data_IF_569848352614
#
_entry.id   IF_569848352614
#
_cell.length_a   1.000
_cell.length_b   1.000
_cell.length_c   1.000
_cell.angle_alpha   90.00
_cell.angle_beta   90.00
_cell.angle_gamma   90.00
#
_symmetry.space_group_name_H-M   'P 1'
#
loop_
_entity.id
_entity.type
_entity.pdbx_description
1 polymer ?
#
# COMPACT_ATOMS: atom_id res chain seq x y z
N UNK A 1 16.22 7.29 16.83
CA UNK A 1 14.83 7.36 17.13
C UNK A 1 14.45 6.97 15.24
N UNK A 2 14.23 5.89 14.98
CA UNK A 2 13.82 5.85 13.39
C UNK A 2 12.30 6.51 13.46
N UNK A 3 12.51 7.32 13.09
CA UNK A 3 10.97 8.15 12.54
C UNK A 3 10.92 7.61 11.47
N UNK A 4 10.06 7.01 10.89
CA UNK A 4 9.52 6.81 9.41
C UNK A 4 8.42 5.35 9.51
N UNK A 5 7.10 5.36 8.86
CA UNK A 5 7.02 3.87 8.80
C UNK A 5 6.94 3.05 7.45
N UNK A 6 8.23 3.42 7.29
CA UNK A 6 8.75 2.83 5.77
C UNK A 6 8.88 1.46 5.51
N UNK A 7 9.02 0.82 5.02
CA UNK A 7 9.14 -1.01 4.76
C UNK A 7 10.69 -1.11 5.42
N UNK A 8 11.43 -0.26 5.68
CA UNK A 8 12.82 -1.15 6.46
C UNK A 8 12.28 -0.71 8.41
N UNK A 9 11.43 -0.06 8.41
CA UNK A 9 11.18 0.04 9.83
C UNK A 9 10.54 -1.02 10.39
N UNK A 10 9.35 -1.20 9.03
CA UNK A 10 8.64 -2.28 9.71
C UNK A 10 9.24 -4.23 9.93
N UNK A 11 10.07 -4.29 9.04
CA UNK A 11 11.48 -4.91 8.95
C UNK A 11 11.89 -5.07 10.34
N UNK A 12 11.85 -4.19 11.13
CA UNK A 12 12.97 -4.72 12.32
C UNK A 12 11.35 -4.40 13.31
N UNK A 13 10.71 -4.13 13.09
CA UNK A 13 9.58 -3.94 14.39
C UNK A 13 9.39 -5.51 14.33
N UNK A 14 9.00 -6.50 13.08
CA UNK A 14 8.52 -7.76 12.97
C UNK A 14 9.94 -8.24 13.33
N UNK A 15 10.85 -7.97 13.59
CA UNK A 15 12.20 -8.98 14.20
C UNK A 15 11.96 -8.35 15.77
N UNK A 16 11.66 -7.71 16.36
CA UNK A 16 11.34 -7.46 17.58
C UNK A 16 9.86 -8.11 17.80
N UNK A 17 8.93 -8.10 17.37
CA UNK A 17 7.64 -8.92 17.67
C UNK A 17 8.17 -10.54 17.26
N UNK A 18 8.62 -10.82 16.42
CA UNK A 18 8.48 -12.47 16.69
C UNK A 18 9.90 -12.65 17.67
N UNK A 19 10.79 -11.64 18.12
CA UNK A 19 11.22 -11.91 19.77
C UNK A 19 10.58 -11.57 21.10
N UNK A 20 9.53 -11.37 20.99
CA UNK A 20 8.95 -10.80 22.00
C UNK A 20 7.71 -12.11 21.99
N UNK A 21 7.61 -13.13 20.90
CA UNK A 21 6.85 -14.09 20.87
C UNK A 21 5.49 -14.15 19.82
N UNK A 22 5.11 -15.23 19.71
CA UNK A 22 3.81 -15.00 19.07
C UNK A 22 2.40 -14.39 19.26
N UNK A 23 2.40 -13.78 20.06
CA UNK A 23 1.05 -13.05 19.93
C UNK A 23 1.14 -11.63 19.74
N UNK A 24 2.48 -11.54 20.10
CA UNK A 24 3.04 -9.95 19.68
C UNK A 24 2.89 -9.70 18.00
N UNK A 25 3.90 -10.98 17.41
CA UNK A 25 3.50 -11.28 15.86
C UNK A 25 1.84 -10.96 15.14
N UNK A 26 0.71 -12.00 16.09
CA UNK A 26 0.02 -11.60 15.97
C UNK A 26 -0.75 -10.01 15.67
N UNK A 27 -0.60 -9.80 16.77
CA UNK A 27 -0.81 -7.90 17.50
C UNK A 27 -0.09 -7.53 16.01
N UNK A 28 0.79 -7.18 16.12
CA UNK A 28 1.34 -6.20 14.68
C UNK A 28 0.64 -6.25 13.27
N UNK A 29 0.52 -8.06 12.97
CA UNK A 29 -0.08 -8.53 11.70
C UNK A 29 -1.44 -7.99 11.73
N UNK A 30 -2.36 -7.64 12.86
CA UNK A 30 -3.38 -7.18 13.11
C UNK A 30 -3.37 -6.02 12.88
N UNK A 31 -2.60 -4.63 13.55
CA UNK A 31 -2.52 -3.38 12.99
C UNK A 31 -1.93 -3.38 11.70
N UNK A 32 -1.15 -4.07 10.97
CA UNK A 32 -0.57 -4.05 9.34
C UNK A 32 -1.59 -3.94 8.47
N UNK A 33 -2.63 -5.40 8.89
CA UNK A 33 -3.56 -5.82 8.21
C UNK A 33 -4.84 -4.58 8.35
N UNK A 34 -5.16 -3.80 9.57
CA UNK A 34 -5.81 -2.73 9.45
C UNK A 34 -5.47 -1.24 8.54
N UNK A 35 -4.65 -1.04 9.04
CA UNK A 35 -3.91 -0.10 7.76
C UNK A 35 -3.86 -0.37 6.39
N UNK A 36 -3.49 -1.70 5.82
CA UNK A 36 -3.66 -2.32 4.30
C UNK A 36 -5.27 -2.25 4.13
N UNK A 37 -6.11 -2.69 4.93
CA UNK A 37 -7.52 -2.16 4.55
C UNK A 37 -7.89 -0.77 4.24
N UNK A 38 -7.99 -0.09 5.49
CA UNK A 38 -8.25 1.57 5.33
C UNK A 38 -7.36 2.17 3.80
N UNK A 39 -6.50 1.74 3.47
CA UNK A 39 -5.25 1.99 2.50
C UNK A 39 -6.08 1.16 1.16
N UNK A 40 -6.18 0.50 1.07
CA UNK A 40 -6.87 -0.50 -0.12
C UNK A 40 -8.76 0.27 -0.10
N UNK A 41 -9.30 0.94 0.64
CA UNK A 41 -10.51 1.41 0.32
C UNK A 41 -10.12 2.57 -0.04
N UNK A 42 -8.80 3.38 -0.27
CA UNK A 42 -8.97 4.95 -0.88
C UNK A 42 -8.83 4.66 -2.93
N UNK A 43 -9.30 5.79 -3.44
CA UNK A 43 -10.01 5.57 -4.82
C UNK A 43 -7.80 6.05 -5.33
N UNK A 44 -7.52 5.18 -5.01
CA UNK A 44 -5.94 5.26 -6.21
C UNK A 44 -6.10 3.89 -7.40
N UNK A 45 -5.96 4.25 -8.11
CA UNK A 45 -5.38 3.15 -9.04
C UNK A 45 -4.19 2.33 -8.30
N UNK A 46 -4.58 1.16 -8.83
CA UNK A 46 -3.56 0.14 -8.35
C UNK A 46 -4.11 -0.65 -6.85
N UNK A 47 -5.12 0.05 -6.55
CA UNK A 47 -6.00 -0.57 -5.32
C UNK A 47 -6.85 -0.55 -5.23
N UNK A 48 -7.36 -1.92 -4.48
CA UNK A 48 -8.76 -2.42 -4.56
C UNK A 48 -10.03 -1.63 -5.24
N UNK A 49 -9.88 -0.43 -4.24
CA UNK A 49 -11.18 0.94 -3.79
C UNK A 49 -11.14 1.58 -5.41
N UNK A 50 -9.71 1.66 -6.15
CA UNK A 50 -9.30 2.10 -7.67
C UNK A 50 -10.92 1.32 -8.44
N UNK A 51 -11.14 0.93 -8.19
CA UNK A 51 -11.87 0.05 -9.09
C UNK A 51 -13.22 0.62 -8.85
N UNK A 52 -13.73 1.01 -7.56
CA UNK A 52 -14.67 1.53 -7.19
C UNK A 52 -15.24 2.52 -7.38
N UNK A 53 -13.98 3.45 -7.90
CA UNK A 53 -14.16 4.94 -8.45
C UNK A 53 -14.48 4.46 -10.22
N UNK A 54 -13.93 3.95 -10.71
CA UNK A 54 -13.95 3.61 -11.71
C UNK A 54 -15.74 3.09 -12.29
N UNK A 55 -16.21 2.51 -11.64
CA UNK A 55 -17.52 1.86 -11.85
C UNK A 55 -18.26 3.43 -11.18
N UNK A 56 -18.16 3.84 -10.05
CA UNK A 56 -18.95 5.05 -10.00
C UNK A 56 -18.90 5.97 -10.90
N UNK A 57 -17.63 6.44 -11.75
CA UNK A 57 -17.42 7.29 -12.72
C UNK A 57 -18.59 6.72 -13.68
N UNK A 58 -18.07 5.19 -14.24
CA UNK A 58 -19.81 4.86 -15.22
C UNK A 58 -21.28 5.20 -14.86
N UNK A 59 -21.03 5.26 -13.36
CA UNK A 59 -22.52 5.12 -13.21
C UNK A 59 -23.31 6.21 -13.44
N UNK A 60 -22.19 7.66 -13.55
CA UNK A 60 -22.31 9.05 -13.55
C UNK A 60 -22.18 9.23 -15.31
N UNK A 61 -21.26 9.04 -15.87
CA UNK A 61 -21.29 8.76 -17.10
C UNK A 61 -22.16 8.22 -18.53
N UNK A 62 -23.25 7.38 -17.40
CA UNK A 62 -24.10 6.27 -18.13
C UNK A 62 -23.30 5.16 -18.96
N UNK A 63 -22.27 5.25 -19.37
CA UNK A 63 -21.58 4.41 -20.65
C UNK A 63 -20.12 3.79 -19.48
N UNK A 64 -19.55 2.31 -20.06
CA UNK A 64 -18.73 1.52 -19.65
C UNK A 64 -17.60 2.62 -19.90
N UNK A 65 -16.23 2.57 -19.26
CA UNK A 65 -15.46 2.64 -18.92
C UNK A 65 -14.63 1.62 -20.33
N UNK A 66 -13.57 2.02 -21.48
CA UNK A 66 -12.98 1.13 -21.98
C UNK A 66 -12.03 0.31 -20.56
N UNK A 67 -11.79 -0.98 -21.31
CA UNK A 67 -10.70 -1.74 -20.18
C UNK A 67 -9.44 -1.12 -20.28
N UNK A 68 -9.40 -0.85 -21.75
CA UNK A 68 -7.74 -0.13 -21.80
C UNK A 68 -7.47 1.11 -21.03
N UNK A 69 -8.24 1.78 -20.40
CA UNK A 69 -8.00 2.75 -19.93
C UNK A 69 -7.67 2.38 -18.20
N UNK A 70 -8.56 1.58 -17.68
CA UNK A 70 -8.95 0.91 -16.24
C UNK A 70 -7.75 0.31 -16.37
N UNK A 71 -7.29 -0.62 -17.30
CA UNK A 71 -5.78 -1.07 -17.36
C UNK A 71 -4.99 -0.95 -17.11
N UNK A 72 -4.62 1.03 -18.04
CA UNK A 72 -3.65 1.64 -17.92
C UNK A 72 -3.54 2.37 -16.94
N UNK A 73 -4.83 2.59 -16.32
CA UNK A 73 -4.62 3.70 -15.27
C UNK A 73 -4.19 2.48 -13.94
N UNK A 74 -4.32 1.54 -13.85
CA UNK A 74 -3.98 0.43 -12.97
C UNK A 74 -2.62 0.40 -12.90
N UNK A 75 -1.86 -0.05 -14.15
CA UNK A 75 -0.67 -0.72 -14.28
C UNK A 75 0.09 1.08 -14.10
N UNK A 76 -0.02 2.28 -14.55
CA UNK A 76 0.58 3.30 -14.26
C UNK A 76 0.76 3.32 -12.65
N UNK A 77 -0.86 3.39 -11.82
CA UNK A 77 -0.39 3.30 -10.57
C UNK A 77 0.02 2.22 -9.76
N UNK A 78 0.36 1.09 -10.18
CA UNK A 78 1.11 0.46 -9.75
C UNK A 78 2.64 0.28 -9.93
N UNK A 79 3.33 0.76 -10.90
CA UNK A 79 4.44 1.28 -11.51
C UNK A 79 5.30 2.25 -10.34
N UNK A 80 4.02 3.17 -10.26
CA UNK A 80 3.53 4.59 -9.57
C UNK A 80 4.25 3.99 -7.97
N UNK A 81 3.53 3.12 -7.37
CA UNK A 81 3.39 2.33 -5.97
C UNK A 81 4.47 1.65 -5.66
N UNK A 82 5.34 0.95 -7.22
CA UNK A 82 6.29 -0.08 -6.77
C UNK A 82 7.87 1.26 -6.73
N UNK A 83 7.65 2.34 -7.73
CA UNK A 83 8.72 3.57 -7.57
C UNK A 83 8.89 4.19 -6.35
N UNK A 84 7.82 4.49 -5.56
CA UNK A 84 7.79 5.13 -4.46
C UNK A 84 8.01 4.22 -3.62
N UNK A 85 7.72 2.94 -3.18
CA UNK A 85 8.31 2.01 -2.33
C UNK A 85 10.37 1.58 -2.34
N UNK A 86 10.34 1.74 -3.70
CA UNK A 86 11.95 1.78 -3.72
C UNK A 86 12.47 3.32 -3.27
N UNK A 87 11.85 4.21 -3.42
CA UNK A 87 12.63 5.84 -3.40
C UNK A 87 12.21 5.34 -1.85
N UNK A 88 11.56 5.25 -0.72
CA UNK A 88 11.39 5.01 0.21
C UNK A 88 12.14 4.26 1.42
N UNK A 89 12.30 3.29 0.42
CA UNK A 89 13.27 1.87 1.10
C UNK A 89 14.69 2.67 0.85
N UNK A 90 15.00 3.38 -0.41
CA UNK A 90 16.17 3.67 -0.58
C UNK A 90 17.06 4.82 0.63
N UNK A 91 15.96 5.57 0.53
CA UNK A 91 16.00 6.97 1.82
C UNK A 91 16.29 6.01 3.53
N UNK A 92 15.25 5.15 3.81
CA UNK A 92 15.47 4.34 5.09
C UNK A 92 16.99 3.96 5.24
N UNK A 93 17.27 3.27 4.17
CA UNK A 93 18.50 2.37 4.56
C UNK A 93 19.85 3.30 4.29
N UNK A 94 19.45 4.64 3.47
CA UNK A 94 20.65 5.54 3.47
C UNK A 94 20.65 6.32 5.07
N UNK A 95 19.65 6.40 5.65
CA UNK A 95 19.49 6.92 6.92
C UNK A 95 19.81 6.33 8.29
N UNK A 96 20.42 4.43 7.95
CA UNK A 96 20.55 3.68 8.77
C UNK A 96 22.10 3.96 8.59
N UNK A 97 22.82 3.90 7.71
CA UNK A 97 24.34 4.01 7.82
C UNK A 97 24.21 5.43 7.94
#
# INVERSE_FOLDING_TARGET
MIEGGGPVYIFNLTGQAAQLGFIYVLQLTAILSINLAIINILPLPALDGGRLIFLALEKIKGSPVSQKVEGLSHTLGFVFLILLMVAITWHDIVKLF
#
